data_IF_841105967417
#
_entry.id   IF_841105967417
#
_cell.length_a   1.000
_cell.length_b   1.000
_cell.length_c   1.000
_cell.angle_alpha   90.00
_cell.angle_beta   90.00
_cell.angle_gamma   90.00
#
_symmetry.space_group_name_H-M   'P 1'
#
loop_
_entity.id
_entity.type
_entity.pdbx_description
1 polymer ?
#
# COMPACT_ATOMS: atom_id res chain seq x y z
N UNK A 1 13.41 -17.16 23.85
CA UNK A 1 13.79 -16.15 23.77
C UNK A 1 14.55 -16.54 22.02
N UNK A 2 14.32 -15.67 21.29
CA UNK A 2 14.50 -15.28 19.37
C UNK A 2 15.67 -14.70 19.12
N UNK A 3 16.39 -14.62 18.36
CA UNK A 3 17.11 -13.84 17.84
C UNK A 3 16.70 -12.73 17.13
N UNK A 4 15.96 -13.13 16.26
CA UNK A 4 14.62 -11.85 15.87
C UNK A 4 13.08 -12.30 15.92
N UNK A 5 12.25 -11.30 16.46
CA UNK A 5 10.98 -10.80 16.44
C UNK A 5 10.73 -9.76 15.33
N UNK A 6 9.52 -10.15 13.95
CA UNK A 6 8.78 -9.31 13.71
C UNK A 6 7.03 -8.85 13.72
N UNK A 7 7.10 -7.87 13.78
CA UNK A 7 5.75 -7.64 14.38
C UNK A 7 5.01 -7.31 13.04
N UNK A 8 3.64 -8.05 12.62
CA UNK A 8 2.69 -7.30 11.32
C UNK A 8 3.02 -8.71 10.09
N UNK A 9 2.08 -9.12 10.34
CA UNK A 9 1.89 -10.71 9.19
C UNK A 9 1.23 -10.02 7.69
N UNK A 10 1.48 -8.76 7.81
CA UNK A 10 1.66 -7.62 6.32
C UNK A 10 2.69 -8.27 5.53
N UNK A 11 2.87 -8.06 3.85
CA UNK A 11 3.49 -8.66 2.73
C UNK A 11 5.01 -8.11 3.46
N UNK A 12 5.34 -6.71 3.89
CA UNK A 12 6.21 -6.38 4.38
C UNK A 12 7.19 -7.03 5.22
N UNK A 13 5.59 -7.41 6.32
CA UNK A 13 6.77 -8.11 7.89
C UNK A 13 6.84 -9.45 7.18
N UNK A 14 6.31 -10.14 6.23
CA UNK A 14 6.39 -11.33 5.97
C UNK A 14 7.81 -11.70 4.96
N UNK A 15 8.11 -10.64 4.21
CA UNK A 15 9.19 -10.35 3.62
C UNK A 15 10.17 -10.33 4.19
N UNK A 16 10.06 -9.70 5.45
CA UNK A 16 11.10 -8.99 6.14
C UNK A 16 11.59 -10.50 6.83
N UNK A 17 10.35 -11.06 7.34
CA UNK A 17 10.94 -12.29 8.23
C UNK A 17 11.21 -13.22 7.31
N UNK A 18 11.03 -14.01 6.67
CA UNK A 18 11.26 -14.83 5.56
C UNK A 18 12.79 -14.51 4.65
N UNK A 19 13.30 -13.32 4.48
CA UNK A 19 14.65 -12.69 4.39
C UNK A 19 15.86 -13.17 5.68
N UNK A 20 15.09 -12.88 6.77
CA UNK A 20 16.18 -12.87 7.70
C UNK A 20 16.27 -14.76 8.10
N UNK A 21 15.33 -15.22 7.68
CA UNK A 21 15.39 -16.40 8.22
C UNK A 21 16.46 -17.33 6.70
N UNK A 22 16.61 -17.19 5.35
CA UNK A 22 17.22 -16.72 4.66
C UNK A 22 18.73 -16.91 4.79
N UNK A 23 19.06 -15.36 5.47
CA UNK A 23 20.37 -14.77 6.36
C UNK A 23 20.87 -15.66 6.88
N UNK A 24 19.98 -16.05 8.24
CA UNK A 24 20.21 -16.60 9.26
C UNK A 24 19.76 -17.96 9.21
N UNK A 25 20.23 -19.11 8.53
CA UNK A 25 19.21 -20.05 8.80
C UNK A 25 19.44 -21.27 10.50
N UNK A 26 20.21 -20.57 11.16
CA UNK A 26 20.83 -21.02 12.39
C UNK A 26 20.08 -20.22 13.45
N UNK A 27 19.55 -19.09 13.31
CA UNK A 27 19.04 -17.99 14.07
C UNK A 27 17.47 -18.00 14.27
N UNK A 28 16.85 -17.70 15.38
CA UNK A 28 15.80 -18.20 15.54
C UNK A 28 14.26 -16.95 15.30
N UNK A 29 13.76 -17.30 13.86
CA UNK A 29 12.89 -15.98 13.59
C UNK A 29 11.31 -16.33 14.65
N UNK A 30 10.81 -15.30 14.58
CA UNK A 30 9.28 -15.30 15.05
C UNK A 30 8.64 -14.15 14.47
N UNK A 31 7.89 -14.46 13.80
CA UNK A 31 6.18 -13.56 13.33
C UNK A 31 5.28 -13.66 13.95
N UNK A 32 5.30 -12.15 14.28
CA UNK A 32 3.89 -11.99 15.52
C UNK A 32 2.73 -11.63 14.44
N UNK A 33 1.73 -11.59 14.13
CA UNK A 33 0.20 -11.76 13.61
C UNK A 33 -0.63 -11.25 14.88
N UNK A 34 -2.01 -9.91 14.50
CA UNK A 34 -2.56 -9.62 15.52
C UNK A 34 -4.15 -10.61 14.71
N UNK A 35 -4.14 -10.57 14.19
CA UNK A 35 -4.86 -11.14 13.01
C UNK A 35 -4.95 -12.94 12.63
N UNK A 36 -5.98 -13.43 12.37
CA UNK A 36 -6.22 -14.92 12.42
C UNK A 36 -5.75 -15.75 10.59
N UNK A 37 -4.87 -14.61 10.35
CA UNK A 37 -4.29 -14.92 9.09
C UNK A 37 -3.41 -13.59 8.43
N UNK A 38 -2.80 -13.80 7.74
CA UNK A 38 -1.94 -12.88 6.72
C UNK A 38 -2.68 -12.19 6.20
N UNK A 39 -2.38 -11.13 5.43
CA UNK A 39 -2.45 -10.10 4.53
C UNK A 39 -3.95 -8.98 4.89
N UNK A 40 -4.81 -9.27 5.93
CA UNK A 40 -5.99 -9.10 6.40
C UNK A 40 -6.21 -7.18 6.31
N UNK A 41 -5.37 -6.70 6.06
CA UNK A 41 -5.41 -5.35 6.24
C UNK A 41 -4.58 -4.50 4.85
N UNK A 42 -3.78 -3.50 4.93
CA UNK A 42 -3.39 -2.75 3.36
C UNK A 42 -2.92 -3.75 2.49
N UNK A 43 -2.25 -5.13 2.87
CA UNK A 43 -2.11 -5.85 1.74
C UNK A 43 -3.24 -6.76 1.19
N UNK A 44 -4.54 -7.15 1.93
CA UNK A 44 -5.03 -7.38 0.67
C UNK A 44 -6.35 -6.57 0.75
N UNK A 45 -6.39 -5.17 1.29
CA UNK A 45 -7.04 -4.19 0.77
C UNK A 45 -6.84 -3.59 -0.08
N UNK A 46 -5.90 -3.56 -1.59
CA UNK A 46 -5.46 -2.79 -2.51
C UNK A 46 -5.72 -3.42 -4.25
N UNK A 47 -5.54 -2.66 -4.80
CA UNK A 47 -5.83 -3.16 -6.43
C UNK A 47 -5.17 -4.35 -7.06
N UNK A 48 -3.98 -4.72 -6.33
CA UNK A 48 -3.20 -5.95 -6.96
C UNK A 48 -2.47 -5.44 -7.38
N UNK A 49 -1.82 -4.49 -8.38
CA UNK A 49 -0.93 -4.04 -9.09
C UNK A 49 0.08 -3.83 -8.94
N UNK A 50 1.41 -4.48 -10.01
CA UNK A 50 2.30 -4.63 -9.75
C UNK A 50 2.93 -3.17 -10.69
N UNK A 51 3.53 -2.57 -9.88
CA UNK A 51 3.89 -0.92 -10.32
C UNK A 51 4.56 -0.99 -11.27
N UNK A 52 5.01 -0.26 -12.68
CA UNK A 52 6.05 0.19 -13.24
C UNK A 52 7.47 1.19 -12.65
N UNK A 53 6.37 2.26 -11.56
CA UNK A 53 7.60 2.65 -11.21
C UNK A 53 7.27 4.45 -11.65
N UNK A 54 5.74 5.07 -13.28
CA UNK A 54 6.16 5.86 -13.60
C UNK A 54 6.22 7.17 -12.36
N UNK A 55 5.12 6.92 -11.84
CA UNK A 55 5.11 8.27 -10.72
C UNK A 55 6.41 9.24 -9.67
N UNK A 56 6.99 7.88 -9.44
CA UNK A 56 8.34 8.05 -8.25
C UNK A 56 8.94 9.34 -8.99
N UNK A 57 9.67 9.82 -7.57
CA UNK A 57 11.02 11.19 -8.22
C UNK A 57 12.10 10.37 -8.51
N UNK A 58 12.57 10.81 -9.54
CA UNK A 58 14.25 9.71 -9.94
C UNK A 58 14.90 9.80 -8.22
N UNK A 59 15.51 8.76 -8.90
CA UNK A 59 16.86 9.09 -7.29
C UNK A 59 16.21 8.56 -5.90
N UNK A 60 14.81 8.49 -5.70
CA UNK A 60 14.27 7.94 -4.40
C UNK A 60 14.16 7.02 -4.09
N UNK A 61 13.88 6.40 -3.05
CA UNK A 61 14.07 4.41 -2.86
C UNK A 61 12.22 3.81 -3.20
N UNK A 62 11.97 4.86 -3.25
CA UNK A 62 10.27 4.37 -4.05
C UNK A 62 10.70 4.20 -5.17
N UNK A 63 11.55 4.48 -6.20
CA UNK A 63 11.63 4.50 -7.64
C UNK A 63 12.42 3.47 -7.77
N UNK A 64 13.83 3.25 -7.12
CA UNK A 64 14.49 1.76 -6.72
C UNK A 64 13.82 0.98 -6.53
N UNK A 65 12.74 0.68 -5.40
CA UNK A 65 12.73 -0.26 -4.97
C UNK A 65 11.37 -0.62 -6.12
N UNK A 66 10.55 -0.14 -6.41
CA UNK A 66 9.87 -0.47 -7.34
C UNK A 66 10.59 -1.52 -8.69
N UNK A 67 11.25 -0.22 -9.57
CA UNK A 67 12.18 -1.19 -10.14
C UNK A 67 12.51 -2.61 -10.03
N UNK A 68 13.11 -2.51 -8.92
CA UNK A 68 13.82 -4.10 -8.18
C UNK A 68 12.63 -4.98 -7.93
N UNK A 69 11.44 -4.40 -7.16
CA UNK A 69 10.31 -4.82 -7.03
C UNK A 69 9.39 -5.82 -7.72
N UNK A 70 9.30 -4.99 -9.15
CA UNK A 70 8.59 -5.47 -10.64
C UNK A 70 9.35 -6.43 -10.53
N UNK A 71 10.42 -7.11 -10.65
CA UNK A 71 11.31 -7.76 -11.80
C UNK A 71 11.17 -9.55 -10.08
N UNK A 72 11.32 -8.80 -9.10
CA UNK A 72 11.53 -9.82 -8.32
C UNK A 72 10.59 -10.37 -7.54
N UNK A 73 8.99 -9.45 -7.89
CA UNK A 73 7.55 -10.04 -7.36
C UNK A 73 7.01 -11.29 -8.42
N UNK A 74 7.19 -10.56 -10.05
CA UNK A 74 7.54 -11.47 -10.97
C UNK A 74 7.88 -12.92 -10.63
N UNK A 75 9.35 -12.52 -10.49
CA UNK A 75 10.11 -14.01 -10.33
C UNK A 75 9.22 -15.53 -9.26
N UNK A 76 9.24 -14.19 -8.06
CA UNK A 76 8.81 -14.85 -7.01
C UNK A 76 7.34 -15.46 -7.29
N UNK A 77 6.33 -15.33 -7.78
CA UNK A 77 5.21 -15.39 -8.47
C UNK A 77 5.52 -16.62 -9.71
N UNK A 78 5.98 -16.39 -10.51
CA UNK A 78 6.99 -17.25 -11.55
C UNK A 78 7.26 -18.84 -10.80
N UNK A 79 8.41 -18.61 -10.15
CA UNK A 79 8.67 -19.77 -9.14
C UNK A 79 7.52 -20.34 -8.21
N UNK A 80 6.76 -19.92 -7.39
CA UNK A 80 5.14 -20.76 -6.99
C UNK A 80 4.29 -20.80 -7.92
N UNK A 81 4.02 -20.78 -9.30
CA UNK A 81 3.43 -20.80 -9.81
C UNK A 81 1.89 -20.30 -9.55
N UNK A 82 2.23 -18.61 -9.06
CA UNK A 82 0.85 -17.44 -8.54
C UNK A 82 0.47 -17.07 -9.80
N UNK A 83 -0.62 -16.50 -9.88
CA UNK A 83 -1.51 -16.44 -11.54
C UNK A 83 -0.77 -14.69 -11.79
N UNK A 84 -0.08 -14.20 -12.52
CA UNK A 84 0.12 -12.96 -12.96
C UNK A 84 -0.38 -12.62 -14.26
N UNK A 85 -0.71 -11.75 -14.74
CA UNK A 85 -1.39 -11.19 -15.94
C UNK A 85 -0.66 -9.86 -16.52
N UNK A 86 -0.06 -9.76 -16.94
CA UNK A 86 0.74 -8.77 -17.60
C UNK A 86 -0.61 -7.57 -18.33
N UNK A 87 -1.76 -7.28 -18.15
CA UNK A 87 -2.33 -6.44 -18.95
C UNK A 87 -2.30 -4.95 -19.29
N UNK A 88 -0.59 -4.37 -19.19
CA UNK A 88 -0.30 -3.22 -19.21
C UNK A 88 -1.06 -2.13 -18.35
N UNK A 89 -1.16 -1.00 -18.24
CA UNK A 89 -2.09 0.45 -17.98
C UNK A 89 -1.76 1.88 -18.86
N UNK A 90 -2.99 2.32 -19.16
CA UNK A 90 -3.21 3.75 -19.68
C UNK A 90 -3.50 4.47 -18.92
N UNK A 91 -2.43 5.60 -19.03
CA UNK A 91 -2.68 7.10 -18.41
C UNK A 91 -3.43 8.04 -18.81
N UNK A 92 -4.66 8.32 -18.64
CA UNK A 92 -5.28 8.28 -19.71
C UNK A 92 -5.53 10.28 -19.41
N UNK A 93 -5.15 11.35 -20.73
CA UNK A 93 -5.69 12.60 -20.32
C UNK A 93 -7.01 12.78 -21.27
N UNK A 94 -8.02 13.74 -20.04
CA UNK A 94 -9.47 14.16 -21.00
C UNK A 94 -9.28 15.60 -21.11
N UNK A 95 -8.41 16.35 -20.79
CA UNK A 95 -8.19 18.12 -20.67
C UNK A 95 -6.78 18.60 -21.07
N UNK A 96 -6.56 19.36 -21.45
CA UNK A 96 -5.46 19.58 -22.35
C UNK A 96 -4.45 20.25 -21.19
N UNK A 97 -5.44 20.50 -20.48
CA UNK A 97 -3.93 20.70 -18.68
C UNK A 97 -3.76 19.07 -18.32
N UNK A 98 -4.22 18.00 -18.48
CA UNK A 98 -3.48 16.93 -18.54
C UNK A 98 -2.93 16.29 -19.12
N UNK A 99 -2.99 16.65 -20.71
CA UNK A 99 -2.06 16.47 -21.75
C UNK A 99 -0.69 17.21 -21.63
N UNK A 100 -0.52 18.40 -21.29
CA UNK A 100 0.45 18.83 -20.85
C UNK A 100 1.15 18.23 -19.24
N UNK A 101 0.65 17.25 -18.38
CA UNK A 101 0.95 17.05 -17.71
C UNK A 101 1.47 15.79 -17.72
N UNK A 102 0.98 14.87 -18.90
CA UNK A 102 1.28 13.52 -19.17
C UNK A 102 2.29 13.73 -20.01
N UNK A 103 3.13 14.61 -21.47
CA UNK A 103 3.89 15.00 -21.80
C UNK A 103 4.82 14.86 -20.43
N UNK A 104 4.76 15.79 -19.42
CA UNK A 104 6.04 15.66 -18.10
C UNK A 104 6.14 14.28 -17.75
N UNK A 105 4.95 13.88 -17.61
CA UNK A 105 5.28 12.47 -16.97
C UNK A 105 6.09 11.25 -17.87
N UNK A 106 5.71 11.42 -19.31
CA UNK A 106 6.41 10.50 -19.98
C UNK A 106 7.79 11.00 -20.31
N UNK A 107 8.19 12.17 -20.11
CA UNK A 107 9.94 12.30 -20.15
C UNK A 107 9.93 11.90 -18.42
N UNK A 108 9.26 11.95 -17.13
CA UNK A 108 10.23 11.16 -16.24
C UNK A 108 10.19 9.47 -16.46
N UNK A 109 9.11 9.16 -17.15
CA UNK A 109 8.92 7.83 -17.42
C UNK A 109 10.77 7.30 -18.25
N UNK A 110 11.25 8.16 -19.04
CA UNK A 110 12.26 7.65 -19.93
C UNK A 110 13.64 8.25 -18.64
N UNK A 111 13.63 9.04 -17.91
CA UNK A 111 14.51 9.17 -16.89
C UNK A 111 14.27 8.32 -15.80
N UNK A 112 13.53 7.44 -15.16
CA UNK A 112 13.51 6.25 -14.84
C UNK A 112 13.94 5.38 -15.26
N UNK A 113 14.07 4.97 -16.83
CA UNK A 113 14.44 3.91 -17.54
C UNK A 113 13.50 2.97 -18.02
N UNK A 114 11.54 3.32 -17.43
CA UNK A 114 10.80 2.77 -17.85
C UNK A 114 10.05 3.04 -18.99
N UNK A 115 9.98 2.18 -19.73
CA UNK A 115 9.57 1.57 -21.63
C UNK A 115 8.29 2.13 -21.01
N UNK A 116 7.42 3.44 -22.32
CA UNK A 116 6.26 3.65 -22.51
C UNK A 116 6.28 4.12 -23.52
N UNK A 117 5.15 4.15 -24.18
CA UNK A 117 4.50 4.77 -25.44
C UNK A 117 3.58 5.67 -25.34
N UNK A 118 3.28 7.07 -25.81
CA UNK A 118 2.53 8.23 -26.17
C UNK A 118 1.44 7.43 -27.43
N UNK A 119 0.30 7.58 -26.87
CA UNK A 119 -1.07 7.25 -27.60
C UNK A 119 -1.70 8.63 -28.03
N UNK A 120 -2.04 8.88 -29.42
CA UNK A 120 -3.07 10.26 -29.47
C UNK A 120 -4.68 9.03 -29.19
N UNK A 121 -5.40 10.62 -29.16
CA UNK A 121 -6.82 9.67 -29.21
C UNK A 121 -6.77 8.97 -30.01
N UNK A 122 -6.88 8.22 -31.27
CA UNK A 122 -7.31 7.24 -32.27
C UNK A 122 -6.93 5.78 -31.56
N UNK A 123 -5.72 6.09 -31.54
CA UNK A 123 -4.65 4.92 -30.90
C UNK A 123 -5.17 4.44 -29.69
N UNK A 124 -5.55 5.49 -28.79
CA UNK A 124 -6.23 5.31 -27.48
C UNK A 124 -7.44 4.34 -27.66
N UNK A 125 -8.38 4.86 -28.83
CA UNK A 125 -9.56 4.37 -29.09
C UNK A 125 -9.51 3.09 -29.73
N UNK A 126 -8.26 2.80 -30.35
CA UNK A 126 -8.22 1.91 -30.74
C UNK A 126 -7.90 0.53 -30.06
N UNK A 127 -6.98 0.99 -28.89
CA UNK A 127 -6.21 0.05 -27.81
C UNK A 127 -7.57 -0.05 -27.07
N UNK A 128 -8.79 0.67 -26.57
CA UNK A 128 -9.76 0.78 -25.70
C UNK A 128 -10.83 1.39 -26.26
N UNK A 129 -12.01 0.84 -27.20
CA UNK A 129 -12.74 1.19 -27.68
C UNK A 129 -13.70 2.03 -26.58
N UNK A 130 -14.28 1.43 -25.26
CA UNK A 130 -15.23 2.06 -24.09
C UNK A 130 -14.43 3.11 -23.44
N UNK A 131 -13.00 3.67 -23.96
CA UNK A 131 -12.42 4.73 -23.51
C UNK A 131 -11.97 5.87 -24.20
N UNK A 132 -12.61 7.17 -23.42
CA UNK A 132 -12.28 8.55 -24.14
C UNK A 132 -11.52 9.11 -23.32
N UNK A 133 -10.80 10.02 -24.43
CA UNK A 133 -9.52 10.63 -23.71
C UNK A 133 -8.34 11.39 -25.10
N UNK A 134 -8.14 12.73 -24.98
CA UNK A 134 -7.15 13.38 -26.09
C UNK A 134 -5.79 12.49 -26.03
N UNK A 135 -5.01 11.50 -25.14
CA UNK A 135 -4.31 10.60 -25.39
C UNK A 135 -3.96 9.63 -24.23
N UNK A 136 -3.18 9.10 -24.22
CA UNK A 136 -2.51 8.30 -23.15
C UNK A 136 -1.22 8.31 -22.86
N UNK A 137 -0.46 8.17 -21.78
CA UNK A 137 0.87 6.48 -21.70
C UNK A 137 0.47 5.33 -21.65
N UNK A 138 1.09 4.41 -22.39
CA UNK A 138 0.58 3.08 -22.46
C UNK A 138 2.26 2.77 -21.57
N UNK A 139 2.04 1.76 -20.86
CA UNK A 139 3.10 1.48 -19.50
C UNK A 139 2.76 -0.58 -19.53
N UNK A 140 3.81 -0.89 -20.77
CA UNK A 140 3.75 -1.70 -20.76
C UNK A 140 3.23 -3.48 -19.76
N UNK A 141 4.76 -3.02 -19.01
CA UNK A 141 5.02 -3.78 -18.13
C UNK A 141 4.28 -4.02 -16.76
N UNK A 142 3.40 -3.12 -16.90
CA UNK A 142 2.32 -3.29 -15.60
C UNK A 142 1.49 -4.44 -15.59
N UNK A 143 1.57 -4.98 -14.24
CA UNK A 143 1.01 -6.03 -14.21
C UNK A 143 -0.22 -6.24 -12.97
N UNK A 144 -1.03 -7.62 -12.98
CA UNK A 144 -1.69 -7.52 -11.77
C UNK A 144 -1.69 -8.96 -11.01
N UNK A 145 -1.60 -9.37 -10.11
CA UNK A 145 -1.35 -10.24 -9.02
C UNK A 145 -2.79 -10.67 -7.57
N UNK A 146 -2.85 -11.49 -7.16
CA UNK A 146 -3.06 -11.75 -6.01
C UNK A 146 -1.77 -11.25 -4.48
N UNK A 147 -1.88 -10.14 -3.98
CA UNK A 147 -1.10 -9.68 -2.91
C UNK A 147 -1.26 -10.87 -2.20
N UNK A 148 -2.53 -11.13 -1.57
CA UNK A 148 -2.87 -12.29 -0.58
C UNK A 148 -1.87 -13.21 -0.76
N UNK A 149 -1.64 -13.96 -1.66
CA UNK A 149 -1.36 -15.15 -2.38
C UNK A 149 0.27 -15.36 -2.63
N UNK A 150 0.63 -14.02 -2.70
CA UNK A 150 2.09 -13.93 -2.25
C UNK A 150 2.82 -13.95 -1.02
N UNK A 151 2.34 -13.03 -0.33
CA UNK A 151 2.02 -13.46 1.24
C UNK A 151 2.21 -14.52 1.74
N UNK A 152 1.42 -15.03 1.85
CA UNK A 152 1.06 -16.17 2.02
C UNK A 152 2.05 -17.50 1.69
N UNK A 153 2.44 -17.15 0.27
CA UNK A 153 3.08 -18.10 0.18
C UNK A 153 5.15 -17.41 0.58
N UNK A 154 5.12 -16.65 1.01
CA UNK A 154 6.48 -16.54 1.42
C UNK A 154 6.73 -16.67 2.69
N UNK A 155 5.17 -16.69 3.43
CA UNK A 155 4.96 -17.02 4.98
C UNK A 155 5.03 -18.79 5.22
N UNK A 156 4.91 -19.24 4.48
CA UNK A 156 4.93 -20.73 4.17
C UNK A 156 6.61 -20.84 4.03
N UNK A 157 7.04 -20.12 3.06
CA UNK A 157 8.37 -20.46 2.72
C UNK A 157 9.04 -19.96 4.02
N UNK A 158 8.90 -18.60 4.78
CA UNK A 158 9.65 -18.91 6.34
C UNK A 158 9.46 -19.74 7.17
N UNK A 159 8.29 -20.24 6.83
CA UNK A 159 8.16 -21.74 8.11
C UNK A 159 8.95 -23.05 7.89
N UNK A 160 8.84 -23.17 6.31
CA UNK A 160 9.42 -23.82 5.57
C UNK A 160 11.59 -24.27 5.78
N UNK A 161 11.68 -22.69 5.99
CA UNK A 161 13.10 -22.45 6.39
C UNK A 161 13.42 -22.45 8.02
N UNK A 162 12.55 -22.96 8.81
CA UNK A 162 12.52 -23.29 9.95
C UNK A 162 12.19 -22.15 10.68
N UNK A 163 11.48 -20.80 10.25
CA UNK A 163 10.81 -19.53 10.57
C UNK A 163 9.54 -20.20 11.75
N UNK A 164 9.17 -19.30 12.91
CA UNK A 164 7.93 -19.34 13.54
C UNK A 164 7.31 -18.54 12.88
N UNK A 165 5.66 -18.17 13.47
CA UNK A 165 4.33 -18.02 13.22
C UNK A 165 3.61 -17.82 14.26
N UNK A 166 3.01 -16.86 15.12
CA UNK A 166 2.24 -16.74 15.68
C UNK A 166 1.28 -15.93 15.82
N UNK A 167 0.10 -16.19 14.89
CA UNK A 167 -1.50 -15.50 14.51
C UNK A 167 -2.15 -15.12 15.66
N UNK A 168 -3.21 -14.61 15.78
CA UNK A 168 -3.83 -14.18 16.82
C UNK A 168 -3.15 -13.56 18.06
N UNK A 169 -2.00 -12.86 17.91
CA UNK A 169 -1.29 -12.27 18.88
C UNK A 169 -0.83 -11.01 19.16
N UNK A 170 -1.55 -10.43 19.41
CA UNK A 170 -1.85 -8.70 19.56
C UNK A 170 -1.09 -8.14 20.47
N UNK A 171 0.37 -7.68 19.87
CA UNK A 171 1.30 -6.57 20.77
C UNK A 171 0.61 -5.78 21.21
N UNK A 172 0.46 -5.75 22.57
CA UNK A 172 0.11 -4.78 23.28
C UNK A 172 1.08 -3.98 24.14
N UNK A 173 2.34 -3.82 24.20
CA UNK A 173 3.29 -3.46 25.26
C UNK A 173 4.78 -4.04 24.30
N UNK A 174 5.86 -3.27 24.65
CA UNK A 174 6.91 -3.16 24.03
C UNK A 174 7.85 -3.05 25.20
N UNK A 175 9.03 -3.48 25.52
CA UNK A 175 10.17 -2.92 26.37
C UNK A 175 11.49 -3.46 25.73
N UNK A 176 12.26 -2.24 25.72
CA UNK A 176 13.38 -2.87 26.18
C UNK A 176 14.40 -2.99 26.67
N UNK A 177 15.52 -4.05 27.18
CA UNK A 177 16.59 -4.22 27.89
C UNK A 177 17.89 -3.93 27.21
N UNK A 178 19.22 -3.87 28.40
CA UNK A 178 20.17 -4.11 27.75
C UNK A 178 20.59 -5.31 26.47
N UNK A 179 19.99 -6.53 26.89
CA UNK A 179 20.04 -7.78 25.58
C UNK A 179 19.18 -7.90 25.32
N UNK A 180 17.95 -7.77 25.73
CA UNK A 180 16.75 -8.57 24.95
C UNK A 180 15.28 -6.86 24.65
N UNK A 181 14.02 -7.36 23.72
CA UNK A 181 13.26 -6.36 23.96
C UNK A 181 12.21 -7.65 24.51
N UNK A 182 11.31 -7.80 25.54
CA UNK A 182 10.21 -8.17 25.59
C UNK A 182 9.01 -7.83 24.75
N UNK A 183 8.32 -8.59 24.50
CA UNK A 183 6.94 -8.20 23.54
C UNK A 183 5.85 -8.80 24.24
N UNK A 184 4.85 -8.17 24.87
CA UNK A 184 3.59 -8.57 25.34
C UNK A 184 2.82 -8.55 24.39
N UNK A 185 2.20 -10.00 23.93
CA UNK A 185 1.09 -10.03 23.24
C UNK A 185 -0.41 -10.46 24.03
N UNK A 186 -1.77 -9.68 23.53
CA UNK A 186 -3.00 -10.78 23.75
C UNK A 186 -3.30 -11.67 22.91
N UNK A 187 -3.18 -12.96 23.83
CA UNK A 187 -3.68 -14.18 22.90
C UNK A 187 -4.53 -14.70 22.58
N UNK A 188 -6.05 -14.69 22.74
CA UNK A 188 -7.29 -15.34 22.51
C UNK A 188 -7.35 -15.06 24.01
N UNK A 189 -7.34 -13.76 24.56
CA UNK A 189 -7.75 -12.93 25.98
C UNK A 189 -6.61 -13.37 27.42
N UNK A 190 -5.86 -14.32 26.53
CA UNK A 190 -4.61 -14.04 27.80
C UNK A 190 -3.66 -13.32 27.35
N UNK A 191 -2.46 -12.89 28.60
CA UNK A 191 -1.14 -12.31 27.94
C UNK A 191 -0.14 -13.42 27.96
N UNK A 192 0.34 -13.17 27.09
CA UNK A 192 1.83 -13.96 26.57
C UNK A 192 2.89 -12.75 26.13
N UNK A 193 4.19 -13.57 27.20
CA UNK A 193 5.16 -12.54 27.17
C UNK A 193 6.36 -13.28 26.06
N UNK A 194 6.91 -12.54 24.96
CA UNK A 194 7.91 -12.95 23.87
C UNK A 194 9.02 -12.61 23.92
N UNK A 195 10.40 -13.05 24.26
CA UNK A 195 11.69 -12.19 24.48
C UNK A 195 12.27 -12.76 23.20
N UNK A 196 13.07 -11.46 22.69
CA UNK A 196 14.09 -11.38 21.41
C UNK A 196 15.20 -10.58 21.26
N UNK A 197 16.12 -11.03 21.34
CA UNK A 197 17.32 -10.23 20.92
C UNK A 197 17.21 -9.03 20.18
N UNK A 198 16.41 -8.90 18.83
CA UNK A 198 16.17 -7.66 18.15
C UNK A 198 14.63 -7.94 17.86
N UNK A 199 14.42 -6.73 17.81
CA UNK A 199 12.68 -6.39 17.48
C UNK A 199 12.75 -6.13 16.08
N UNK A 200 12.00 -6.30 15.03
CA UNK A 200 11.31 -5.32 13.74
C UNK A 200 10.16 -5.11 13.59
N UNK A 201 9.40 -4.03 13.62
CA UNK A 201 8.23 -3.61 13.57
C UNK A 201 7.45 -3.46 12.18
N UNK A 202 7.00 -3.88 11.56
CA UNK A 202 6.01 -4.02 10.36
C UNK A 202 4.57 -3.51 10.91
N UNK A 203 3.93 -2.84 11.36
CA UNK A 203 2.50 -2.73 11.80
C UNK A 203 1.67 -1.98 11.23
N UNK A 204 2.14 -1.14 10.15
CA UNK A 204 0.95 -0.76 9.34
C UNK A 204 0.75 0.58 9.86
N UNK A 205 -0.58 0.13 9.90
CA UNK A 205 -1.45 1.13 9.93
C UNK A 205 -1.27 1.70 11.85
N UNK A 206 -0.91 0.96 12.66
CA UNK A 206 -0.15 0.84 14.24
C UNK A 206 0.92 1.24 14.22
N UNK A 207 2.09 1.64 12.93
CA UNK A 207 3.09 1.81 13.14
C UNK A 207 3.79 2.75 14.00
N UNK A 208 3.26 3.90 14.11
CA UNK A 208 3.39 4.66 15.30
C UNK A 208 3.02 4.46 17.11
N UNK A 209 1.94 3.50 16.95
CA UNK A 209 1.42 2.96 17.97
C UNK A 209 2.93 2.23 18.95
N UNK A 210 3.45 1.66 17.64
CA UNK A 210 4.31 0.62 18.22
C UNK A 210 5.37 1.32 18.36
N UNK A 211 6.22 2.16 17.64
CA UNK A 211 7.17 3.01 17.63
C UNK A 211 6.99 3.71 19.57
N UNK A 212 5.87 4.57 19.83
CA UNK A 212 5.84 4.95 21.24
C UNK A 212 5.63 3.98 22.13
N UNK A 213 5.43 2.93 21.99
CA UNK A 213 5.54 1.79 23.17
C UNK A 213 7.08 1.48 23.70
N UNK A 214 8.18 1.39 22.67
CA UNK A 214 9.50 1.88 22.99
C UNK A 214 9.51 2.79 23.22
N UNK A 215 9.31 4.07 23.78
CA UNK A 215 9.28 5.68 24.37
C UNK A 215 10.54 6.05 23.04
N UNK A 216 10.49 5.64 21.86
CA UNK A 216 11.25 6.28 20.62
C UNK A 216 10.43 7.90 20.19
N UNK A 217 10.99 8.85 20.45
CA UNK A 217 10.99 10.03 20.05
C UNK A 217 11.11 9.91 18.34
N UNK A 218 9.81 10.43 17.92
CA UNK A 218 9.33 10.56 16.28
C UNK A 218 8.02 11.84 16.37
N UNK A 219 8.57 12.08 15.50
CA UNK A 219 7.73 14.03 15.02
C UNK A 219 6.80 13.51 14.03
N UNK A 220 6.19 11.97 13.52
CA UNK A 220 4.89 11.68 13.09
C UNK A 220 3.70 11.33 13.86
N UNK A 221 2.37 11.04 12.84
CA UNK A 221 1.76 10.08 13.46
C UNK A 221 0.87 10.05 12.13
N UNK A 222 0.70 8.13 12.38
CA UNK A 222 -0.70 7.85 11.21
C UNK A 222 -1.93 8.14 11.28
N UNK A 223 -2.24 8.79 9.80
CA UNK A 223 -3.44 9.34 9.56
C UNK A 223 -3.76 8.63 8.46
N UNK A 224 -5.21 7.76 9.00
CA UNK A 224 -5.97 7.02 8.03
C UNK A 224 -6.62 7.85 7.04
N UNK A 225 -6.28 6.96 5.78
CA UNK A 225 -7.41 7.88 4.68
C UNK A 225 -7.84 6.51 4.16
N UNK A 226 -8.87 6.49 3.83
CA UNK A 226 -10.31 5.46 3.41
C UNK A 226 -10.69 5.76 2.31
N UNK A 227 -9.98 4.43 0.99
CA UNK A 227 -10.15 4.90 0.13
C UNK A 227 -11.54 3.96 -0.51
N UNK A 228 -12.64 4.26 -1.10
CA UNK A 228 -13.60 3.55 -1.42
C UNK A 228 -13.46 3.00 -2.84
N UNK A 229 -13.97 1.55 -2.94
CA UNK A 229 -14.18 1.26 -3.93
C UNK A 229 -15.72 0.81 -4.48
N UNK A 230 -15.98 0.60 -5.80
CA UNK A 230 -17.03 -0.52 -6.41
C UNK A 230 -16.55 -1.20 -7.30
N UNK A 231 -17.57 -2.59 -7.21
CA UNK A 231 -17.36 -3.74 -8.37
C UNK A 231 -18.17 -3.43 -9.14
N UNK A 232 -17.78 -3.56 -10.68
CA UNK A 232 -18.87 -3.85 -11.53
C UNK A 232 -19.70 -4.70 -11.36
N UNK A 233 -20.76 -5.03 -12.04
CA UNK A 233 -21.15 -6.49 -12.23
C UNK A 233 -20.56 -7.13 -13.51
N UNK A 234 -20.48 -8.80 -13.52
CA UNK A 234 -20.07 -9.01 -14.32
C UNK A 234 -20.45 -9.24 -15.98
N UNK A 235 -21.10 -8.47 -16.29
CA UNK A 235 -21.13 -7.91 -17.56
C UNK A 235 -20.53 -6.65 -18.27
N UNK A 236 -20.03 -6.26 -17.06
CA UNK A 236 -18.56 -5.23 -17.41
C UNK A 236 -16.97 -6.04 -16.88
N UNK A 237 -16.90 -6.83 -16.76
CA UNK A 237 -15.51 -7.64 -16.92
C UNK A 237 -14.71 -7.58 -18.12
N UNK A 238 -15.32 -7.01 -18.87
CA UNK A 238 -14.77 -6.91 -20.37
C UNK A 238 -14.83 -5.68 -20.83
N UNK A 239 -14.87 -4.44 -20.20
CA UNK A 239 -15.33 -3.22 -20.13
C UNK A 239 -13.75 -2.70 -20.59
N UNK A 240 -12.90 -3.11 -20.23
CA UNK A 240 -11.43 -2.67 -20.61
C UNK A 240 -10.89 -3.88 -20.82
N UNK A 241 -9.35 -3.53 -21.64
CA UNK A 241 -8.06 -4.85 -21.11
C UNK A 241 -7.03 -4.57 -20.72
N UNK A 242 -6.60 -3.34 -20.41
CA UNK A 242 -6.29 -2.58 -19.43
C UNK A 242 -6.02 -2.08 -18.32
N UNK A 243 -5.30 -1.73 -17.41
CA UNK A 243 -5.43 -0.97 -16.28
C UNK A 243 -5.42 0.51 -16.71
N UNK A 244 -7.02 1.75 -16.65
CA UNK A 244 -7.00 2.91 -16.85
C UNK A 244 -7.31 3.51 -15.53
N UNK A 245 -5.88 4.49 -15.32
CA UNK A 245 -6.13 5.45 -14.80
C UNK A 245 -5.62 7.20 -15.42
N UNK A 246 -6.28 7.84 -14.18
CA UNK A 246 -6.19 9.38 -15.20
C UNK A 246 -4.70 9.94 -14.73
N UNK A 247 -4.38 10.89 -15.53
CA UNK A 247 -3.32 11.64 -15.37
C UNK A 247 -3.22 12.09 -13.89
N UNK A 248 -2.09 12.16 -12.78
CA UNK A 248 -2.12 12.75 -11.50
C UNK A 248 -1.82 14.01 -11.37
N UNK A 249 -2.75 14.60 -10.91
CA UNK A 249 -3.41 15.98 -10.44
C UNK A 249 -2.05 16.35 -8.58
N UNK A 250 -1.16 17.56 -9.32
CA UNK A 250 -0.12 17.89 -8.07
C UNK A 250 -0.94 18.47 -7.06
N UNK A 251 -2.26 18.87 -7.06
CA UNK A 251 -2.64 19.38 -6.16
C UNK A 251 -3.81 18.36 -4.83
N UNK A 252 -3.79 17.14 -5.33
CA UNK A 252 -4.11 16.55 -5.10
C UNK A 252 -3.08 15.07 -4.61
N UNK A 253 -3.30 14.77 -2.98
CA UNK A 253 -2.24 13.79 -2.13
C UNK A 253 -2.55 12.49 -2.62
N UNK A 254 -3.37 12.03 -3.52
CA UNK A 254 -4.02 10.80 -3.96
C UNK A 254 -4.47 10.88 -5.25
N UNK A 255 -3.98 9.73 -6.25
CA UNK A 255 -4.69 9.58 -7.20
C UNK A 255 -6.29 9.57 -7.42
N UNK A 256 -7.00 10.03 -8.96
CA UNK A 256 -7.74 9.99 -8.68
C UNK A 256 -8.78 8.32 -8.96
N UNK A 257 -9.74 8.56 -9.06
CA UNK A 257 -10.31 6.80 -9.54
C UNK A 257 -10.15 6.04 -10.48
N UNK A 258 -9.75 5.22 -10.58
CA UNK A 258 -8.98 4.05 -11.17
C UNK A 258 -10.42 3.26 -12.02
N UNK A 259 -10.41 2.71 -12.66
CA UNK A 259 -10.68 1.64 -14.00
C UNK A 259 -9.58 -0.13 -13.56
N UNK A 260 -9.65 -0.91 -12.57
CA UNK A 260 -8.59 -1.93 -12.21
C UNK A 260 -9.48 -3.14 -13.00
N UNK A 261 -8.55 -3.93 -13.52
CA UNK A 261 -9.03 -4.83 -13.60
C UNK A 261 -8.39 -6.08 -12.40
N UNK A 262 -8.75 -6.51 -11.62
CA UNK A 262 -8.29 -7.88 -11.13
C UNK A 262 -8.32 -9.46 -11.38
N UNK A 263 -7.16 -9.79 -10.60
CA UNK A 263 -6.33 -11.19 -10.78
C UNK A 263 -7.86 -12.03 -11.59
N UNK A 264 -8.89 -12.13 -11.05
CA UNK A 264 -9.88 -12.59 -10.40
C UNK A 264 -11.28 -12.38 -12.20
N UNK A 265 -10.70 -11.50 -12.65
CA UNK A 265 -11.65 -11.21 -13.88
C UNK A 265 -12.65 -10.01 -13.90
N UNK A 266 -12.74 -9.56 -12.45
CA UNK A 266 -13.49 -8.76 -12.25
C UNK A 266 -12.68 -7.39 -12.28
N UNK A 267 -13.64 -6.32 -12.67
CA UNK A 267 -13.23 -4.66 -12.73
C UNK A 267 -13.89 -4.21 -11.20
N UNK A 268 -12.95 -3.30 -10.81
CA UNK A 268 -12.97 -2.28 -9.72
C UNK A 268 -13.09 -1.01 -10.18
N UNK A 269 -14.40 -0.15 -9.69
CA UNK A 269 -13.98 1.23 -9.90
C UNK A 269 -13.42 2.05 -8.40
N UNK A 270 -11.97 2.64 -8.23
CA UNK A 270 -11.52 3.30 -7.33
C UNK A 270 -9.89 2.64 -7.04
N UNK A 271 -9.68 3.71 -5.86
CA UNK A 271 -10.43 4.08 -4.64
C UNK A 271 -10.33 5.49 -5.25
N UNK A 272 -11.54 6.58 -4.41
CA UNK A 272 -11.11 7.43 -3.65
C UNK A 272 -10.26 7.72 -2.79
N UNK A 273 -10.27 9.03 -2.12
CA UNK A 273 -9.80 9.46 -1.03
C UNK A 273 -9.93 9.89 0.13
N UNK A 274 -10.72 9.33 1.05
CA UNK A 274 -11.30 10.29 1.77
C UNK A 274 -10.51 10.24 3.41
N UNK A 275 -10.97 10.97 4.25
CA UNK A 275 -10.41 11.16 6.41
C UNK A 275 -11.22 10.01 6.90
N UNK A 276 -10.20 8.78 6.93
CA UNK A 276 -10.22 7.66 8.12
C UNK A 276 -10.70 8.05 9.12
N UNK A 277 -11.90 7.43 9.60
CA UNK A 277 -11.56 8.05 11.27
C UNK A 277 -11.44 6.75 12.29
N UNK A 278 -11.00 5.75 11.96
CA UNK A 278 -10.65 4.50 12.52
C UNK A 278 -9.54 4.02 11.52
N UNK A 279 -8.61 3.72 12.65
CA UNK A 279 -7.77 3.39 11.40
C UNK A 279 -7.91 1.54 10.45
N UNK A 280 -8.59 0.90 11.49
CA UNK A 280 -8.93 -0.46 10.76
C UNK A 280 -10.50 -0.37 10.72
N UNK A 281 -10.95 0.59 9.75
CA UNK A 281 -12.88 0.62 9.55
C UNK A 281 -12.80 0.55 8.50
N UNK A 282 -12.93 -0.41 7.71
CA UNK A 282 -13.02 -0.90 6.61
C UNK A 282 -14.41 -1.75 6.44
N UNK A 283 -15.47 -1.59 7.42
CA UNK A 283 -17.34 -1.74 6.94
C UNK A 283 -17.69 -0.30 6.86
N UNK A 284 -18.99 -0.29 6.91
CA UNK A 284 -19.71 0.59 6.56
C UNK A 284 -19.83 2.00 7.42
N UNK A 285 -19.62 1.57 8.91
CA UNK A 285 -18.86 2.30 9.85
C UNK A 285 -17.73 2.70 10.32
N UNK A 286 -16.94 3.63 9.98
CA UNK A 286 -15.67 4.23 9.78
C UNK A 286 -15.03 4.76 11.44
N UNK A 287 -15.17 4.55 12.39
CA UNK A 287 -15.24 5.21 13.36
C UNK A 287 -14.86 4.87 15.13
N UNK A 288 -13.55 5.32 15.34
CA UNK A 288 -13.02 4.87 16.66
C UNK A 288 -12.67 6.39 17.67
N UNK A 289 -13.74 6.14 18.77
CA UNK A 289 -13.27 6.88 19.82
C UNK A 289 -11.92 7.68 20.07
N UNK A 290 -11.11 5.92 19.93
CA UNK A 290 -9.47 6.40 20.91
C UNK A 290 -8.74 6.96 19.30
N UNK A 291 -8.83 6.12 18.04
CA UNK A 291 -8.51 6.77 16.95
C UNK A 291 -8.52 8.46 16.82
N UNK A 292 -9.32 8.68 16.67
CA UNK A 292 -10.10 10.31 16.26
C UNK A 292 -9.49 10.92 17.44
N UNK A 293 -9.41 10.59 18.99
CA UNK A 293 -9.13 11.52 19.61
C UNK A 293 -7.56 11.63 19.67
N UNK A 294 -6.98 10.75 19.04
CA UNK A 294 -5.53 10.60 18.98
C UNK A 294 -5.31 11.62 18.12
N UNK A 295 -5.79 11.36 16.58
CA UNK A 295 -5.80 12.11 15.37
C UNK A 295 -6.13 13.96 15.60
N UNK A 296 -7.27 14.09 16.54
CA UNK A 296 -7.53 15.34 16.60
C UNK A 296 -6.40 16.31 17.50
N UNK A 297 -5.57 15.67 18.56
CA UNK A 297 -4.43 15.70 19.63
C UNK A 297 -3.37 16.74 18.75
N UNK A 298 -2.92 15.94 17.41
CA UNK A 298 -1.97 16.14 16.83
C UNK A 298 -1.91 17.42 15.52
N UNK A 299 -0.90 18.18 15.86
CA UNK A 299 -1.32 19.21 15.34
C UNK A 299 -0.80 19.14 13.48
N UNK A 300 -0.17 18.27 13.36
CA UNK A 300 0.14 17.88 11.52
C UNK A 300 -1.09 17.84 11.43
N UNK A 301 -2.02 16.85 11.75
CA UNK A 301 -3.62 16.35 10.99
C UNK A 301 -4.35 18.20 10.81
N UNK A 302 -4.38 18.94 12.00
CA UNK A 302 -4.60 20.46 11.48
C UNK A 302 -3.92 21.16 10.25
N UNK A 303 -2.38 20.90 10.54
CA UNK A 303 -1.92 21.43 9.22
C UNK A 303 -1.76 20.99 8.17
N UNK A 304 -2.32 20.09 7.57
CA UNK A 304 -2.68 19.31 6.38
C UNK A 304 -3.62 19.29 6.11
N UNK A 305 -4.97 19.20 7.26
CA UNK A 305 -6.20 19.39 6.70
C UNK A 305 -6.43 20.59 6.10
N UNK A 306 -5.45 21.85 6.71
CA UNK A 306 -5.74 23.38 6.38
C UNK A 306 -5.10 23.28 4.58
N UNK A 307 -4.02 22.74 4.93
CA UNK A 307 -3.43 22.54 3.28
C UNK A 307 -4.36 22.41 2.01
N UNK A 308 -4.93 20.86 2.56
CA UNK A 308 -5.78 20.34 1.17
C UNK A 308 -7.12 20.51 1.82
N UNK A 309 -7.81 21.31 1.98
CA UNK A 309 -9.34 21.75 2.82
C UNK A 309 -9.75 21.84 1.53
N UNK A 310 -10.00 22.51 0.56
CA UNK A 310 -10.86 22.37 -0.44
C UNK A 310 -11.02 21.12 -1.66
N UNK A 311 -9.62 20.33 -1.63
CA UNK A 311 -10.16 19.21 -1.66
C UNK A 311 -10.88 17.77 -0.85
N UNK A 312 -10.03 17.91 0.44
CA UNK A 312 -11.23 16.91 1.18
C UNK A 312 -12.75 17.37 1.37
N UNK A 313 -13.03 18.10 1.08
CA UNK A 313 -14.67 18.55 0.81
C UNK A 313 -15.09 18.10 -0.20
N UNK A 314 -14.31 18.21 -1.37
CA UNK A 314 -14.41 17.86 -3.07
C UNK A 314 -15.17 16.09 -2.38
N UNK A 315 -13.70 15.35 -2.17
CA UNK A 315 -13.78 13.88 -1.97
C UNK A 315 -14.73 13.58 -0.88
N UNK A 316 -15.20 13.90 0.06
CA UNK A 316 -16.10 13.90 0.81
C UNK A 316 -17.43 14.21 0.34
N UNK A 317 -17.81 14.88 -0.65
CA UNK A 317 -19.43 15.31 -1.23
C UNK A 317 -19.05 14.02 -2.01
N UNK A 318 -18.33 13.60 -2.98
CA UNK A 318 -18.00 12.12 -3.96
C UNK A 318 -17.86 11.15 -3.68
N UNK A 319 -17.99 10.85 -2.46
CA UNK A 319 -18.25 10.00 -1.37
C UNK A 319 -19.55 9.79 -0.82
N UNK A 320 -20.02 10.73 -0.34
CA UNK A 320 -21.23 10.56 0.17
C UNK A 320 -22.62 10.14 -0.85
N UNK A 321 -21.81 10.86 -2.47
CA UNK A 321 -23.04 10.78 -3.53
C UNK A 321 -22.48 10.02 -4.46
N UNK A 322 -22.89 8.54 -4.69
CA UNK A 322 -22.30 7.78 -5.76
C UNK A 322 -22.77 8.41 -7.25
N UNK A 323 -23.47 9.21 -7.62
CA UNK A 323 -23.22 10.37 -8.65
C UNK A 323 -22.13 11.12 -8.94
N UNK A 324 -21.36 11.80 -7.77
CA UNK A 324 -20.14 12.50 -7.66
C UNK A 324 -19.18 11.44 -7.71
N UNK A 325 -19.33 10.18 -7.37
CA UNK A 325 -18.02 9.41 -7.72
C UNK A 325 -18.04 8.86 -8.88
N UNK A 326 -19.45 9.07 -9.79
CA UNK A 326 -19.51 8.29 -11.08
C UNK A 326 -19.31 9.11 -12.04
N UNK A 327 -19.31 10.62 -11.81
CA UNK A 327 -18.56 11.52 -12.64
C UNK A 327 -17.46 11.52 -13.18
N UNK A 328 -16.52 11.00 -11.86
CA UNK A 328 -15.01 11.00 -12.09
C UNK A 328 -14.48 9.44 -13.02
N UNK A 329 -15.18 8.67 -12.84
CA UNK A 329 -14.88 7.68 -14.16
C UNK A 329 -15.50 8.10 -15.79
N UNK A 330 -16.92 8.38 -15.03
CA UNK A 330 -17.23 8.18 -16.95
C UNK A 330 -16.46 10.04 -17.41
N UNK A 331 -15.44 10.34 -16.42
CA UNK A 331 -14.49 11.39 -17.68
C UNK A 331 -14.10 10.83 -19.09
N UNK A 332 -13.59 9.44 -18.20
CA UNK A 332 -13.28 8.64 -19.81
C UNK A 332 -13.41 7.09 -20.03
N UNK A 333 -14.01 7.05 -19.27
CA UNK A 333 -15.42 5.86 -19.26
C UNK A 333 -16.76 6.18 -19.60
N UNK A 334 -17.49 6.48 -20.42
CA UNK A 334 -19.35 7.54 -20.33
C UNK A 334 -19.99 6.12 -20.09
N UNK A 335 -19.62 5.25 -20.27
CA UNK A 335 -20.94 3.50 -20.75
C UNK A 335 -21.27 3.37 -19.20
N UNK A 336 -20.57 3.55 -17.89
CA UNK A 336 -21.17 2.94 -16.87
C UNK A 336 -21.71 3.56 -16.12
N UNK A 337 -22.83 3.23 -15.62
CA UNK A 337 -24.40 4.28 -14.95
C UNK A 337 -23.86 4.04 -13.19
N UNK A 338 -24.99 4.35 -12.56
CA UNK A 338 -24.99 4.80 -11.39
C UNK A 338 -24.80 3.19 -10.69
N UNK A 339 -25.89 2.29 -11.05
CA UNK A 339 -26.55 1.10 -10.77
C UNK A 339 -25.51 0.00 -11.48
N UNK A 340 -24.61 0.42 -11.62
CA UNK A 340 -23.39 -0.66 -11.95
C UNK A 340 -22.15 -0.37 -11.10
N UNK A 341 -21.99 0.49 -9.97
CA UNK A 341 -21.35 0.86 -8.59
C UNK A 341 -22.44 0.18 -7.53
N UNK A 342 -21.69 -1.51 -7.47
CA UNK A 342 -21.62 -2.09 -6.31
C UNK A 342 -20.98 -2.41 -5.52
N UNK A 343 -21.34 -2.69 -3.84
CA UNK A 343 -19.91 -2.49 -2.97
C UNK A 343 -19.10 -3.46 -3.07
N UNK A 344 -18.06 -2.81 -2.64
CA UNK A 344 -16.71 -3.78 -2.39
C UNK A 344 -15.94 -3.02 -1.62
N UNK A 345 -15.25 -3.93 -1.03
CA UNK A 345 -14.41 -3.69 0.48
C UNK A 345 -13.74 -2.47 0.50
N UNK A 346 -13.52 -1.49 0.80
CA UNK A 346 -12.49 -0.35 1.29
C UNK A 346 -11.09 -1.00 1.25
N UNK A 347 -10.54 0.10 1.16
CA UNK A 347 -8.91 0.11 1.37
C UNK A 347 -8.41 1.36 2.74
N UNK A 348 -7.75 1.11 3.38
CA UNK A 348 -7.13 1.95 4.00
C UNK A 348 -5.82 2.34 4.03
N UNK A 349 -5.55 3.59 3.82
CA UNK A 349 -3.71 3.95 3.97
C UNK A 349 -3.32 4.19 4.84
N UNK A 350 -2.05 3.88 5.29
CA UNK A 350 -1.52 4.43 6.52
C UNK A 350 -0.90 5.32 5.74
N UNK A 351 -0.84 6.71 5.98
CA UNK A 351 -0.40 7.64 5.79
C UNK A 351 0.38 8.28 7.02
N UNK A 352 1.89 8.56 6.80
CA UNK A 352 2.59 9.10 8.02
C UNK A 352 2.72 10.79 7.64
N UNK A 353 2.04 11.13 8.64
CA UNK A 353 2.03 13.08 8.82
C UNK A 353 2.44 13.43 9.59
N UNK A 354 3.50 14.56 9.63
CA UNK A 354 4.67 14.93 10.19
C UNK A 354 4.01 16.24 11.09
N UNK A 355 4.61 16.71 12.10
CA UNK A 355 4.07 17.59 13.33
C UNK A 355 4.04 19.05 12.49
N UNK A 356 4.73 19.22 11.12
CA UNK A 356 4.45 19.91 10.60
C UNK A 356 3.19 20.58 9.34
N UNK A 357 2.97 18.95 9.13
CA UNK A 357 1.52 18.91 8.23
C UNK A 357 2.50 18.19 6.97
N UNK A 358 3.54 17.81 6.88
CA UNK A 358 4.22 17.20 5.75
C UNK A 358 3.56 15.77 5.96
N UNK A 359 3.17 15.62 4.30
CA UNK A 359 2.48 14.09 3.90
C UNK A 359 4.28 13.64 3.56
N UNK A 360 5.01 12.06 4.61
CA UNK A 360 5.96 11.49 4.29
C UNK A 360 5.36 10.77 3.08
N UNK A 361 6.25 11.00 1.65
CA UNK A 361 6.26 10.76 0.42
C UNK A 361 7.17 9.45 0.18
N UNK A 362 8.12 9.20 1.35
CA UNK A 362 9.20 8.08 0.99
C UNK A 362 8.81 6.61 1.97
N UNK A 363 10.11 6.07 2.31
CA UNK A 363 10.36 5.34 3.33
C UNK A 363 10.80 6.21 4.34
N UNK A 364 9.71 5.93 6.02
CA UNK A 364 10.50 6.67 6.95
C UNK A 364 10.35 5.02 7.65
N UNK A 365 11.75 5.58 8.46
CA UNK A 365 12.01 4.09 9.89
C UNK A 365 12.39 5.09 11.26
N UNK A 366 11.86 4.10 11.80
CA UNK A 366 12.50 4.96 13.72
C UNK A 366 13.40 3.79 14.06
N UNK A 367 14.30 4.09 15.10
CA UNK A 367 15.29 2.40 15.27
C UNK A 367 15.65 3.25 17.28
N UNK A 368 15.95 1.55 17.36
CA UNK A 368 16.69 2.11 19.11
C UNK A 368 18.06 1.07 19.11
N UNK A 369 18.72 0.68 19.17
CA UNK A 369 19.87 0.09 19.97
C UNK A 369 19.44 -1.35 19.60
N UNK A 370 18.51 -1.97 19.69
CA UNK A 370 17.22 -3.48 19.60
C UNK A 370 16.17 -3.47 18.70
N UNK A 371 16.13 -2.65 17.75
CA UNK A 371 14.35 -2.63 17.12
C UNK A 371 14.98 -1.31 15.99
N UNK A 372 14.05 -1.89 15.24
CA UNK A 372 13.99 -0.83 13.66
C UNK A 372 12.39 -1.15 13.17
N UNK A 373 12.02 0.04 13.27
CA UNK A 373 10.20 0.32 13.16
C UNK A 373 10.30 0.72 11.86
N UNK A 374 9.38 0.36 10.89
CA UNK A 374 8.93 1.00 9.33
C UNK A 374 7.78 1.40 9.93
N UNK A 375 8.26 2.89 9.72
CA UNK A 375 6.79 3.92 10.11
C UNK A 375 6.27 4.42 9.08
N UNK A 376 6.59 4.31 7.75
CA UNK A 376 5.60 4.86 6.58
C UNK A 376 6.61 3.58 5.34
N UNK A 377 5.72 3.04 5.23
CA UNK A 377 5.61 2.20 3.45
C UNK A 377 4.32 2.40 2.66
N UNK A 378 4.29 3.38 2.40
CA UNK A 378 2.78 3.53 1.15
C UNK A 378 3.24 3.29 0.13
N UNK A 379 2.58 3.47 -0.95
CA UNK A 379 2.43 2.33 -2.36
C UNK A 379 3.67 3.10 -3.28
N UNK A 380 4.34 2.37 -3.91
CA UNK A 380 3.90 1.08 -4.23
C UNK A 380 4.81 0.13 -3.12
N UNK A 381 4.59 -0.43 -1.83
CA UNK A 381 5.09 -1.26 -0.88
C UNK A 381 5.11 -2.59 -1.06
N UNK A 382 3.66 -3.22 -1.56
CA UNK A 382 3.64 -4.36 -1.87
C UNK A 382 4.33 -4.78 -3.12
N UNK A 383 4.38 -4.13 -4.48
CA UNK A 383 5.33 -4.29 -5.25
C UNK A 383 6.46 -4.63 -5.38
N UNK A 384 6.74 -3.71 -4.28
CA UNK A 384 8.61 -3.49 -3.52
C UNK A 384 8.78 -4.44 -2.38
N UNK A 385 7.27 -5.11 -1.85
CA UNK A 385 8.08 -5.99 -0.73
C UNK A 385 8.97 -6.83 -0.29
N UNK A 386 10.16 -7.27 -1.54
CA UNK A 386 11.01 -8.07 -0.99
C UNK A 386 12.23 -7.15 -1.21
N UNK A 387 12.27 -6.02 -2.00
CA UNK A 387 13.55 -4.65 -1.88
C UNK A 387 13.71 -4.49 -0.84
N UNK A 388 12.02 -3.61 -0.02
CA UNK A 388 12.02 -3.13 1.37
C UNK A 388 12.21 -4.13 2.38
N UNK A 389 12.23 -5.61 2.29
CA UNK A 389 12.62 -6.06 3.46
C UNK A 389 14.14 -6.66 3.32
N UNK A 390 14.73 -6.60 2.07
CA UNK A 390 16.16 -6.43 1.55
C UNK A 390 16.57 -5.60 2.68
N UNK A 391 16.06 -4.25 2.75
CA UNK A 391 17.02 -3.31 3.01
C UNK A 391 16.99 -3.02 4.19
N UNK A 392 15.60 -3.28 4.89
CA UNK A 392 14.96 -3.43 6.73
C UNK A 392 16.49 -4.84 7.36
N UNK A 393 16.34 -5.79 6.38
CA UNK A 393 17.92 -6.84 6.97
C UNK A 393 19.24 -6.36 6.91
N UNK A 394 19.46 -5.22 5.34
CA UNK A 394 20.53 -4.52 5.92
C UNK A 394 20.97 -3.78 6.72
N UNK A 395 19.92 -3.02 7.14
CA UNK A 395 19.89 -2.11 8.56
C UNK A 395 19.88 -3.05 9.53
N UNK A 396 19.10 -3.98 10.25
CA UNK A 396 19.63 -5.16 11.03
C UNK A 396 20.80 -5.43 11.10
N UNK A 397 21.21 -6.55 9.60
CA UNK A 397 22.95 -6.24 10.04
C UNK A 397 24.03 -5.47 10.11
N UNK A 398 23.73 -4.35 10.20
CA UNK A 398 24.66 -3.09 10.58
C UNK A 398 24.47 -2.56 12.19
N UNK A 399 23.17 -3.84 12.86
CA UNK A 399 23.21 -3.43 14.26
C UNK A 399 23.56 -4.46 15.17
N UNK A 400 24.12 -6.00 14.37
CA UNK A 400 24.19 -6.90 14.84
C UNK A 400 26.02 -6.78 14.96
#
# INVERSE_FOLDING_TARGET
>A
MYDFIVVGGGIVGVSTAWQLQQRYPEKSVLLVEKESGFARHQTGHNSGVIHAGVYYAPGSLKADFCKRGVEATKAFCTKHQIPVENCGKLLVATTAAEVERMNALYERCHVNGIEVELLDAAQLKLAEPNIVGLGAIYVKSTSIVDYRLVTEKMAQELVDLGGEVRLNAKVIALEEHADEVQVTCECAGETVQLNGRFLVSCGGLMADRLTKMLGIETDFQIIPYRGEYYRLPTKHNQVVKHLIYPIPDPDLPFLGVHLTRMIDGSVTVGPNAVQGWKREGYGRLNFSIHDTWQMLRFAGFWKVTKQHFATGVKELINSWWKAGYLKLVNKYCPMIQVEDLQPYPAGIRAQAVLSDGSLVHDFLFAESPRSLHVCNAPSPAATSAMPIGEYICNKVDAKL
#
